data_IF_535570476596
#
_entry.id   IF_535570476596
#
_cell.length_a   1.000
_cell.length_b   1.000
_cell.length_c   1.000
_cell.angle_alpha   90.00
_cell.angle_beta   90.00
_cell.angle_gamma   90.00
#
_symmetry.space_group_name_H-M   'P 1'
#
loop_
_entity.id
_entity.type
_entity.pdbx_description
1 polymer ?
#
# COMPACT_ATOMS: atom_id res chain seq x y z
N UNK A 1 22.00 4.25 -23.09
CA UNK A 1 23.13 4.48 -21.58
C UNK A 1 21.97 4.23 -21.31
N UNK A 2 21.71 3.58 -19.69
CA UNK A 2 20.60 3.68 -18.88
C UNK A 2 21.42 3.78 -17.85
N UNK A 3 20.80 4.49 -16.87
CA UNK A 3 21.73 4.92 -15.22
C UNK A 3 21.07 4.05 -13.93
N UNK A 4 21.65 2.82 -14.14
CA UNK A 4 21.43 1.53 -13.27
C UNK A 4 21.92 1.92 -11.62
N UNK A 5 21.81 1.18 -10.41
CA UNK A 5 22.95 1.43 -9.52
C UNK A 5 24.22 0.81 -9.62
N UNK A 6 24.87 1.28 -11.28
CA UNK A 6 25.96 1.91 -11.97
C UNK A 6 26.11 3.30 -11.78
N UNK A 7 25.12 3.88 -10.85
CA UNK A 7 25.37 5.21 -10.49
C UNK A 7 26.59 5.15 -9.16
N UNK A 8 27.22 4.54 -8.81
CA UNK A 8 28.27 4.42 -8.16
C UNK A 8 29.03 3.71 -8.65
N UNK A 9 30.35 3.88 -9.36
CA UNK A 9 31.29 3.06 -10.06
C UNK A 9 31.59 1.59 -9.18
N UNK A 10 31.67 1.16 -8.08
CA UNK A 10 32.14 0.21 -6.96
C UNK A 10 31.67 -1.04 -7.72
N UNK A 11 30.57 -1.51 -8.38
CA UNK A 11 30.32 -2.96 -8.84
C UNK A 11 29.69 -2.87 -10.03
N UNK A 12 29.99 -4.16 -11.05
CA UNK A 12 28.77 -3.73 -12.10
C UNK A 12 27.58 -4.82 -12.15
N UNK A 13 26.39 -4.36 -11.95
CA UNK A 13 25.16 -5.06 -11.47
C UNK A 13 24.78 -5.03 -12.75
N UNK A 14 24.72 -7.09 -13.25
CA UNK A 14 23.92 -7.75 -13.82
C UNK A 14 22.30 -7.93 -13.56
N UNK A 15 21.53 -7.69 -14.64
CA UNK A 15 20.19 -7.90 -14.30
C UNK A 15 19.94 -9.05 -13.97
N UNK A 16 20.42 -10.23 -14.78
CA UNK A 16 19.94 -11.63 -14.90
C UNK A 16 19.73 -12.19 -13.43
N UNK A 17 20.84 -11.88 -12.49
CA UNK A 17 20.21 -12.66 -11.06
C UNK A 17 19.27 -11.59 -10.32
N UNK A 18 18.84 -10.48 -10.40
CA UNK A 18 18.06 -9.51 -9.61
C UNK A 18 16.48 -10.63 -9.74
N UNK A 19 16.65 -10.13 -8.54
CA UNK A 19 15.33 -11.07 -8.26
C UNK A 19 14.29 -10.48 -8.16
N UNK A 20 13.13 -10.94 -8.42
CA UNK A 20 11.78 -10.11 -9.08
C UNK A 20 11.07 -9.64 -8.10
N UNK A 21 10.87 -8.14 -8.02
CA UNK A 21 10.05 -7.79 -6.78
C UNK A 21 8.25 -7.57 -6.97
N UNK A 22 8.31 -8.59 -5.82
CA UNK A 22 6.35 -8.71 -5.55
C UNK A 22 5.53 -7.47 -5.81
N UNK A 23 5.85 -6.31 -4.87
CA UNK A 23 5.68 -5.26 -4.47
C UNK A 23 5.29 -4.21 -5.65
N UNK A 24 4.52 -4.14 -6.01
CA UNK A 24 4.02 -3.22 -7.09
C UNK A 24 4.02 -3.55 -8.51
N UNK A 25 5.12 -4.69 -8.71
CA UNK A 25 4.83 -5.11 -10.62
C UNK A 25 3.64 -5.06 -10.37
N UNK A 26 3.68 -4.46 -11.95
CA UNK A 26 2.51 -4.59 -13.01
C UNK A 26 1.72 -3.64 -12.28
N UNK A 27 1.52 -2.78 -11.23
CA UNK A 27 0.40 -2.26 -10.57
C UNK A 27 0.10 -0.78 -11.39
N UNK A 28 1.32 -0.69 -12.41
CA UNK A 28 0.53 0.57 -13.18
C UNK A 28 1.19 2.09 -12.92
N UNK A 29 1.33 2.92 -13.54
CA UNK A 29 1.75 4.18 -13.07
C UNK A 29 0.43 5.11 -12.01
N UNK A 30 -0.59 4.81 -11.94
CA UNK A 30 -1.81 4.95 -10.60
C UNK A 30 -0.99 4.85 -9.55
N UNK A 31 -0.42 3.80 -9.51
CA UNK A 31 0.86 3.05 -8.28
C UNK A 31 1.44 3.98 -7.88
N UNK A 32 2.04 4.80 -8.49
CA UNK A 32 3.27 6.06 -8.57
C UNK A 32 2.43 7.37 -8.40
N UNK A 33 1.77 7.42 -8.80
CA UNK A 33 1.41 9.04 -8.98
C UNK A 33 -0.17 9.44 -7.86
N UNK A 34 -0.80 8.56 -7.90
CA UNK A 34 -1.85 8.74 -7.06
C UNK A 34 -1.62 8.00 -5.37
N UNK A 35 -2.39 8.69 -4.73
CA UNK A 35 -2.60 8.42 -3.14
C UNK A 35 -2.93 6.92 -3.01
N UNK A 36 -1.85 5.67 -2.38
CA UNK A 36 -2.95 4.49 -1.90
C UNK A 36 -3.80 4.47 -1.92
N UNK A 37 -4.71 5.57 -1.26
CA UNK A 37 -6.36 6.01 -1.05
C UNK A 37 -7.11 5.84 -2.63
N UNK A 38 -6.46 6.74 -3.25
CA UNK A 38 -7.31 6.63 -5.04
C UNK A 38 -7.09 5.54 -5.56
N UNK A 39 -5.65 5.14 -4.99
CA UNK A 39 -5.44 4.01 -6.20
C UNK A 39 -6.51 2.67 -5.59
N UNK A 40 -6.47 2.50 -4.65
CA UNK A 40 -7.74 1.30 -3.83
C UNK A 40 -9.18 1.57 -4.46
N UNK A 41 -9.22 2.74 -4.55
CA UNK A 41 -10.99 3.45 -4.69
C UNK A 41 -11.01 3.19 -6.45
N UNK A 42 -9.66 3.30 -7.14
CA UNK A 42 -9.48 3.11 -8.83
C UNK A 42 -9.47 1.25 -8.89
N UNK A 43 -8.90 0.51 -8.44
CA UNK A 43 -8.84 -0.89 -8.81
C UNK A 43 -10.15 -1.38 -8.31
N UNK A 44 -10.93 -0.77 -7.30
CA UNK A 44 -12.33 -1.41 -6.45
C UNK A 44 -12.88 -0.67 -7.45
N UNK A 45 -12.86 0.11 -8.38
CA UNK A 45 -13.95 0.74 -9.73
C UNK A 45 -13.99 -0.33 -10.55
N UNK A 46 -12.47 -0.35 -10.97
CA UNK A 46 -12.02 -1.78 -11.93
C UNK A 46 -12.48 -3.18 -11.91
N UNK A 47 -12.87 -3.85 -10.33
CA UNK A 47 -12.79 -4.96 -9.84
C UNK A 47 -11.43 -5.84 -10.29
N UNK A 48 -10.88 -4.91 -10.25
CA UNK A 48 -9.53 -5.39 -9.63
C UNK A 48 -8.81 -5.55 -8.26
N UNK A 49 -7.81 -6.60 -8.08
CA UNK A 49 -6.94 -6.67 -6.77
C UNK A 49 -6.35 -5.06 -6.33
N UNK A 50 -6.83 -4.33 -5.02
CA UNK A 50 -6.45 -3.18 -4.83
C UNK A 50 -4.81 -3.26 -3.96
N UNK A 51 -4.01 -4.44 -4.18
CA UNK A 51 -2.88 -4.96 -4.31
C UNK A 51 -1.67 -4.29 -4.30
N UNK A 52 -1.03 -3.70 -3.63
CA UNK A 52 -0.58 -4.38 -2.56
C UNK A 52 -1.68 -3.86 -1.01
N UNK A 53 -2.15 -2.86 -1.37
CA UNK A 53 -2.97 -1.96 -0.74
C UNK A 53 -4.16 -2.37 -0.08
N UNK A 54 -5.09 -2.51 1.05
CA UNK A 54 -6.12 -2.39 1.30
C UNK A 54 -7.11 -1.82 1.61
N UNK A 55 -8.66 -1.58 1.81
CA UNK A 55 -9.12 -1.07 2.21
C UNK A 55 -10.75 -1.35 3.07
N UNK A 56 -11.41 -1.00 3.84
CA UNK A 56 -12.68 -1.42 4.51
C UNK A 56 -13.55 -2.41 4.04
N UNK A 57 -13.41 -3.16 2.87
CA UNK A 57 -14.20 -3.91 2.19
C UNK A 57 -13.31 -5.38 2.53
N UNK A 58 -11.77 -5.71 2.86
CA UNK A 58 -11.02 -6.33 3.26
C UNK A 58 -10.10 -6.33 4.53
N UNK A 59 -11.10 -5.66 5.38
CA UNK A 59 -11.04 -5.07 6.89
C UNK A 59 -10.84 -6.43 7.50
N UNK A 60 -11.27 -7.26 7.35
CA UNK A 60 -11.57 -8.76 8.32
C UNK A 60 -11.32 -9.67 7.42
N UNK A 61 -11.20 -9.37 6.25
CA UNK A 61 -11.03 -10.73 5.41
C UNK A 61 -10.04 -11.13 5.24
N UNK A 62 -9.14 -12.33 5.76
CA UNK A 62 -7.59 -12.71 5.06
C UNK A 62 -7.42 -12.86 4.03
N UNK A 63 -6.17 -12.06 3.38
CA UNK A 63 -5.66 -12.26 2.23
C UNK A 63 -4.01 -12.83 2.30
N UNK A 64 -3.46 -13.19 1.32
CA UNK A 64 -2.42 -13.18 1.58
C UNK A 64 -1.35 -11.79 1.70
N UNK A 65 -0.10 -12.08 2.42
CA UNK A 65 0.71 -10.99 2.59
C UNK A 65 1.36 -10.97 1.40
N UNK A 66 1.76 -9.61 0.98
CA UNK A 66 2.70 -9.10 0.02
C UNK A 66 3.69 -9.87 -0.51
N UNK A 67 4.44 -11.02 0.81
CA UNK A 67 5.24 -11.18 0.17
C UNK A 67 5.45 -12.78 -0.25
N UNK A 68 3.91 -13.34 0.08
CA UNK A 68 3.39 -14.56 -0.10
C UNK A 68 4.03 -16.04 1.29
N UNK A 69 4.21 -15.08 2.16
CA UNK A 69 5.01 -15.91 3.49
C UNK A 69 3.95 -16.43 4.06
N UNK A 70 2.65 -16.09 4.14
CA UNK A 70 0.91 -16.55 4.61
C UNK A 70 0.05 -15.87 4.39
N UNK A 71 -0.96 -15.55 5.73
CA UNK A 71 -2.04 -14.77 5.96
C UNK A 71 -2.08 -13.59 6.37
N UNK A 72 -2.59 -12.66 6.37
CA UNK A 72 -2.84 -11.69 7.08
C UNK A 72 -4.40 -10.88 6.96
N UNK A 73 -4.21 -9.90 7.66
CA UNK A 73 -5.38 -8.93 7.27
C UNK A 73 -4.87 -7.42 7.18
N UNK A 74 -6.11 -7.17 6.91
CA UNK A 74 -5.63 -5.81 6.21
C UNK A 74 -5.72 -4.32 7.39
N UNK A 75 -4.23 -3.71 7.60
CA UNK A 75 -4.11 -3.07 8.98
C UNK A 75 -4.55 -1.72 8.54
N UNK A 76 -5.86 -1.44 9.14
CA UNK A 76 -6.44 0.06 8.91
C UNK A 76 -6.96 0.10 10.67
N UNK A 77 -6.12 0.89 10.80
CA UNK A 77 -6.21 1.55 13.05
C UNK A 77 -6.19 2.87 12.93
N UNK A 78 -6.35 3.91 13.30
CA UNK A 78 -7.02 5.16 14.46
C UNK A 78 -5.52 5.63 14.17
N UNK A 79 -5.17 6.79 13.34
CA UNK A 79 -4.24 7.62 13.49
C UNK A 79 -4.19 8.57 13.98
N UNK A 80 -3.16 9.45 14.51
CA UNK A 80 -3.15 10.49 15.27
C UNK A 80 -3.63 11.71 13.91
N UNK A 81 -4.83 12.67 14.21
CA UNK A 81 -4.95 13.69 13.42
C UNK A 81 -3.90 14.56 12.93
N UNK A 82 -2.66 14.61 12.98
CA UNK A 82 -1.41 15.61 12.59
C UNK A 82 -0.77 14.90 11.64
N UNK A 83 -0.81 13.94 10.93
CA UNK A 83 -0.10 13.66 9.99
C UNK A 83 -0.70 13.78 8.73
N UNK A 84 -0.04 15.72 8.67
CA UNK A 84 -0.28 15.97 7.04
C UNK A 84 -0.17 15.76 5.81
N UNK A 85 0.13 14.53 6.24
CA UNK A 85 1.06 13.65 4.61
C UNK A 85 0.36 11.97 4.85
N UNK A 86 -0.72 11.67 5.56
CA UNK A 86 -0.94 10.22 5.95
C UNK A 86 -1.96 10.24 4.81
N UNK A 87 -2.14 9.33 4.21
CA UNK A 87 -2.74 8.59 3.20
C UNK A 87 -3.96 8.10 4.23
N UNK A 88 -5.37 8.84 4.44
CA UNK A 88 -6.01 8.47 5.12
C UNK A 88 -7.32 7.40 4.48
N UNK A 89 -7.89 6.79 4.88
CA UNK A 89 -9.05 5.77 4.21
C UNK A 89 -10.06 6.88 4.72
N UNK A 90 -11.45 6.47 4.17
CA UNK A 90 -12.57 7.06 4.39
C UNK A 90 -13.43 6.23 5.56
N UNK A 91 -13.91 6.93 6.42
CA UNK A 91 -14.56 6.43 7.57
C UNK A 91 -15.66 5.36 7.46
N UNK A 92 -15.94 4.36 8.25
CA UNK A 92 -16.83 3.41 8.01
C UNK A 92 -18.20 3.99 8.08
N UNK A 93 -19.09 3.90 7.52
CA UNK A 93 -20.44 4.71 8.33
C UNK A 93 -21.45 4.72 9.56
N UNK A 94 -20.62 3.33 10.23
CA UNK A 94 -21.07 2.27 11.01
C UNK A 94 -21.45 3.22 12.51
N UNK A 95 -20.34 4.02 12.48
CA UNK A 95 -19.77 4.75 14.86
C UNK A 95 -19.90 5.88 14.35
N UNK A 96 -21.15 6.80 14.95
CA UNK A 96 -19.97 8.20 15.27
C UNK A 96 -19.07 8.30 16.31
N UNK A 97 -18.97 7.65 17.14
CA UNK A 97 -18.20 7.71 17.74
C UNK A 97 -16.70 7.26 17.31
N UNK A 98 -16.64 6.91 16.36
CA UNK A 98 -15.35 6.94 15.22
C UNK A 98 -14.92 8.44 14.27
N UNK A 99 -16.08 8.78 14.19
CA UNK A 99 -15.95 10.09 13.50
C UNK A 99 -14.88 11.24 14.18
N UNK A 100 -14.12 11.27 15.90
CA UNK A 100 -13.25 11.44 15.99
C UNK A 100 -11.71 11.52 15.23
N UNK A 101 -11.55 9.93 14.58
CA UNK A 101 -10.45 9.51 14.40
C UNK A 101 -10.38 9.90 12.47
N UNK A 102 -8.59 9.75 12.11
CA UNK A 102 -8.66 9.19 11.00
C UNK A 102 -8.30 7.86 11.03
N UNK A 103 -8.30 7.25 9.82
CA UNK A 103 -7.88 5.85 9.50
C UNK A 103 -6.91 5.56 8.65
N UNK A 104 -5.73 4.90 8.86
CA UNK A 104 -4.96 4.66 7.96
C UNK A 104 -4.04 3.28 8.42
N UNK A 105 -3.24 3.16 7.33
CA UNK A 105 -2.33 1.92 8.19
C UNK A 105 -1.09 2.38 9.10
N UNK A 106 -0.48 1.54 9.80
CA UNK A 106 0.50 1.53 10.99
C UNK A 106 1.85 2.27 10.93
N UNK A 107 1.90 2.15 9.40
CA UNK A 107 3.09 2.39 8.82
C UNK A 107 3.84 3.29 8.07
N UNK A 108 4.85 4.44 8.74
CA UNK A 108 4.87 5.52 8.60
C UNK A 108 5.77 5.69 7.25
N UNK A 109 6.15 4.48 6.94
CA UNK A 109 7.57 4.29 5.82
C UNK A 109 6.71 4.15 4.40
N UNK A 110 5.43 3.58 4.76
CA UNK A 110 4.57 3.73 3.57
C UNK A 110 3.70 4.59 3.10
N UNK A 111 3.80 5.92 3.88
CA UNK A 111 2.90 7.38 4.16
C UNK A 111 1.38 6.48 4.93
N UNK A 112 1.27 5.73 5.96
CA UNK A 112 -0.16 5.10 6.38
C UNK A 112 -0.87 4.43 5.24
N UNK A 113 -0.53 3.97 4.26
CA UNK A 113 -1.05 3.39 3.49
C UNK A 113 -1.64 1.47 4.35
N UNK A 114 -3.13 1.41 4.65
CA UNK A 114 -3.17 0.52 5.21
C UNK A 114 -2.69 -0.60 3.62
N UNK A 115 -2.45 -2.08 4.65
CA UNK A 115 -1.89 -3.50 3.83
C UNK A 115 -2.00 -4.52 3.95
N UNK A 116 -1.53 -5.70 3.57
CA UNK A 116 -2.37 -7.00 4.76
C UNK A 116 -0.90 -6.95 5.58
N UNK A 117 -0.98 -7.05 6.78
CA UNK A 117 0.02 -8.06 7.78
C UNK A 117 -0.30 -8.97 8.52
#
# INVERSE_FOLDING_TARGET
MFPSAEHFSWYDVSGAHATVPTWGLLAGEEFVTKSCYDFVKLQQQRNNPPSPFCGWPEYNIPACLPDRSGYGLCDISPIKALAYHAHNVDRPKMNQLLKQYNFGGRYLQINNCPIIT
#
